data_IF_658436173581
#
_entry.id   IF_658436173581
#
_cell.length_a   1.000
_cell.length_b   1.000
_cell.length_c   1.000
_cell.angle_alpha   90.00
_cell.angle_beta   90.00
_cell.angle_gamma   90.00
#
_symmetry.space_group_name_H-M   'P 1'
#
loop_
_entity.id
_entity.type
_entity.pdbx_description
1 polymer ?
#
# COMPACT_ATOMS: atom_id res chain seq x y z
N UNK A 1 5.34 6.57 -50.11
CA UNK A 1 6.13 5.72 -49.58
C UNK A 1 6.55 6.52 -47.87
N UNK A 2 7.40 7.53 -47.47
CA UNK A 2 7.60 7.76 -46.42
C UNK A 2 7.08 8.25 -45.53
N UNK A 3 5.78 9.05 -45.49
CA UNK A 3 4.62 8.86 -44.98
C UNK A 3 3.79 7.97 -43.86
N UNK A 4 3.77 6.65 -44.72
CA UNK A 4 3.20 5.13 -44.28
C UNK A 4 4.14 4.85 -42.83
N UNK A 5 6.01 4.86 -43.35
CA UNK A 5 6.94 4.83 -42.37
C UNK A 5 7.02 5.55 -41.36
N UNK A 6 6.19 6.84 -41.60
CA UNK A 6 6.47 7.67 -39.83
C UNK A 6 5.26 7.51 -39.29
N UNK A 7 4.22 6.70 -39.62
CA UNK A 7 3.52 6.63 -39.28
C UNK A 7 3.32 5.14 -38.38
N UNK A 8 4.22 4.51 -38.93
CA UNK A 8 4.62 3.02 -38.31
C UNK A 8 5.53 2.99 -37.31
N UNK A 9 6.22 4.29 -37.24
CA UNK A 9 7.08 4.60 -36.64
C UNK A 9 6.77 4.86 -35.33
N UNK A 10 5.41 6.34 -35.83
CA UNK A 10 4.95 7.03 -34.83
C UNK A 10 4.17 5.54 -33.75
N UNK A 11 3.57 4.94 -34.46
CA UNK A 11 3.07 3.86 -33.68
C UNK A 11 3.48 2.62 -33.04
N UNK A 12 4.67 2.19 -33.78
CA UNK A 12 5.87 1.42 -32.69
C UNK A 12 6.83 2.07 -31.34
N UNK A 13 6.27 3.68 -31.39
CA UNK A 13 7.02 4.55 -30.36
C UNK A 13 6.30 4.33 -29.63
N UNK A 14 4.82 4.96 -29.67
CA UNK A 14 3.87 4.93 -28.72
C UNK A 14 3.43 3.74 -27.78
N UNK A 15 3.51 1.71 -28.70
CA UNK A 15 4.00 0.53 -28.06
C UNK A 15 5.03 0.80 -27.41
N UNK A 16 6.36 0.99 -27.32
CA UNK A 16 7.09 0.73 -26.37
C UNK A 16 7.57 1.53 -25.48
N UNK A 17 7.02 2.83 -25.54
CA UNK A 17 6.46 3.87 -24.59
C UNK A 17 5.73 3.13 -23.17
N UNK A 18 4.88 2.45 -23.78
CA UNK A 18 4.02 2.16 -23.33
C UNK A 18 4.40 0.25 -22.03
N UNK A 19 5.33 -0.42 -22.14
CA UNK A 19 6.62 -0.98 -21.08
C UNK A 19 6.82 0.03 -20.26
N UNK A 20 6.25 -0.34 -19.04
CA UNK A 20 6.59 -0.02 -17.70
C UNK A 20 7.09 1.91 -17.56
N UNK A 21 6.42 2.43 -16.84
CA UNK A 21 6.70 3.69 -16.87
C UNK A 21 7.59 3.59 -15.75
N UNK A 22 8.92 4.31 -15.82
CA UNK A 22 9.89 4.38 -14.56
C UNK A 22 9.48 5.47 -13.56
N UNK A 23 8.36 5.81 -13.77
CA UNK A 23 7.62 6.95 -13.41
C UNK A 23 6.98 6.62 -11.68
N UNK A 24 7.02 5.24 -11.59
CA UNK A 24 6.17 5.00 -10.58
C UNK A 24 6.51 5.47 -8.86
N UNK A 25 8.08 5.77 -8.47
CA UNK A 25 7.83 6.65 -7.12
C UNK A 25 7.64 7.83 -7.18
N UNK A 26 7.41 8.64 -8.63
CA UNK A 26 7.13 9.90 -8.48
C UNK A 26 5.52 9.91 -8.44
N UNK A 27 4.36 9.08 -9.24
CA UNK A 27 3.41 8.94 -9.32
C UNK A 27 2.75 8.59 -8.05
N UNK A 28 3.53 7.60 -7.27
CA UNK A 28 2.69 7.54 -5.87
C UNK A 28 2.89 8.41 -4.91
N UNK A 29 4.28 9.32 -4.77
CA UNK A 29 4.90 10.49 -3.94
C UNK A 29 2.85 11.77 -4.44
N UNK A 30 2.57 12.04 -5.61
CA UNK A 30 1.71 12.54 -6.56
C UNK A 30 0.68 12.11 -5.72
N UNK A 31 0.06 11.00 -6.00
CA UNK A 31 -1.22 10.36 -5.28
C UNK A 31 -1.27 10.43 -3.94
N UNK A 32 0.00 9.90 -3.18
CA UNK A 32 0.19 10.21 -1.59
C UNK A 32 -0.43 11.77 -1.45
N UNK A 33 0.29 12.52 -1.44
CA UNK A 33 -0.12 13.96 -2.12
C UNK A 33 -1.32 14.44 -1.83
N UNK A 34 -1.61 14.24 -3.00
CA UNK A 34 -2.91 14.10 -3.75
C UNK A 34 -4.12 13.57 -2.40
N UNK A 35 -4.42 12.46 -2.04
CA UNK A 35 -5.12 11.56 -1.02
C UNK A 35 -4.92 12.34 0.36
N UNK A 36 -3.21 13.21 0.69
CA UNK A 36 -3.38 13.90 2.51
C UNK A 36 -4.01 15.19 1.82
N UNK A 37 -4.35 15.69 0.59
CA UNK A 37 -5.26 16.50 0.79
C UNK A 37 -6.98 16.45 0.86
N UNK A 38 -6.95 15.07 0.76
CA UNK A 38 -8.53 14.68 0.63
C UNK A 38 -8.92 14.70 2.14
N UNK A 39 -9.85 15.52 2.79
CA UNK A 39 -10.39 14.68 4.00
C UNK A 39 -10.66 13.87 4.50
N UNK A 40 -10.38 13.15 5.57
CA UNK A 40 -10.85 11.59 5.75
C UNK A 40 -11.73 11.36 5.77
N UNK A 41 -13.11 11.63 6.06
CA UNK A 41 -14.36 11.54 5.34
C UNK A 41 -14.78 11.59 3.94
N UNK A 42 -14.07 11.95 3.41
CA UNK A 42 -14.46 11.70 1.60
C UNK A 42 -13.10 10.99 1.37
N UNK A 43 -12.32 9.90 1.89
CA UNK A 43 -11.56 9.09 1.48
C UNK A 43 -12.57 7.65 1.68
N UNK A 44 -12.13 6.78 0.49
CA UNK A 44 -12.71 5.34 0.93
C UNK A 44 -11.93 4.36 1.41
N UNK A 45 -12.52 3.46 1.69
CA UNK A 45 -11.86 2.39 2.87
C UNK A 45 -10.93 1.57 1.94
N UNK A 46 -11.41 1.73 0.78
CA UNK A 46 -10.87 0.90 -0.06
C UNK A 46 -9.32 1.45 -0.65
N UNK A 47 -9.24 2.91 -0.35
CA UNK A 47 -7.89 3.75 -0.12
C UNK A 47 -6.53 3.81 0.56
N UNK A 48 -7.90 3.32 1.97
CA UNK A 48 -7.31 3.86 3.66
C UNK A 48 -6.38 1.87 3.63
N UNK A 49 -7.01 0.92 3.00
CA UNK A 49 -6.31 -0.43 2.78
C UNK A 49 -5.36 -0.36 1.90
N UNK A 50 -5.47 -0.29 1.02
CA UNK A 50 -4.24 -0.05 -0.54
C UNK A 50 -2.58 0.91 0.49
N UNK A 51 -3.31 1.82 0.97
CA UNK A 51 -2.03 2.19 2.07
C UNK A 51 -1.88 1.66 3.11
N UNK A 52 -2.51 1.39 4.05
CA UNK A 52 -1.85 0.11 4.39
C UNK A 52 -1.09 -0.79 4.30
N UNK A 53 -1.89 -1.51 3.21
CA UNK A 53 -1.11 -2.81 2.58
C UNK A 53 0.02 -1.98 2.07
N UNK A 54 0.17 -0.99 1.11
CA UNK A 54 1.51 -0.39 1.07
C UNK A 54 2.84 -0.56 1.42
N UNK A 55 2.18 0.43 2.83
CA UNK A 55 3.02 0.90 3.57
C UNK A 55 3.98 -0.07 4.33
N UNK A 56 2.96 -1.14 5.14
CA UNK A 56 3.32 -3.07 5.51
C UNK A 56 3.97 -3.78 4.62
N UNK A 57 3.65 -3.63 3.43
CA UNK A 57 4.57 -4.46 2.78
C UNK A 57 6.10 -4.23 2.32
N UNK A 58 6.33 -2.45 2.24
CA UNK A 58 7.31 -1.79 2.28
C UNK A 58 8.37 -1.65 3.53
N UNK A 59 7.14 -1.91 4.66
CA UNK A 59 8.20 -1.95 6.05
C UNK A 59 8.74 -3.47 5.93
N UNK A 60 7.71 -4.48 5.68
CA UNK A 60 7.85 -6.10 5.46
C UNK A 60 9.18 -6.67 5.22
N UNK A 61 9.51 -5.99 3.87
CA UNK A 61 11.00 -6.29 3.23
C UNK A 61 12.08 -5.97 4.21
N UNK A 62 11.51 -4.86 5.41
CA UNK A 62 12.77 -5.12 6.14
C UNK A 62 13.52 -6.23 7.21
N UNK A 63 11.90 -7.36 7.09
CA UNK A 63 11.69 -8.74 7.98
C UNK A 63 12.16 -10.00 7.44
N UNK A 64 12.38 -10.54 8.69
CA UNK A 64 12.58 -12.12 7.71
C UNK A 64 11.15 -12.73 7.23
N UNK A 65 11.50 -13.80 6.23
CA UNK A 65 10.33 -14.28 5.41
C UNK A 65 9.06 -14.59 6.18
N UNK A 66 9.20 -15.15 7.35
CA UNK A 66 7.80 -15.55 7.79
C UNK A 66 6.98 -14.62 8.27
N UNK A 67 7.51 -13.50 8.68
CA UNK A 67 7.10 -12.06 9.30
C UNK A 67 6.36 -11.14 8.17
N UNK A 68 6.90 -11.59 6.54
CA UNK A 68 6.24 -10.68 5.68
C UNK A 68 5.29 -11.44 5.38
N UNK A 69 5.41 -12.89 5.26
CA UNK A 69 3.61 -13.47 5.07
C UNK A 69 2.89 -13.26 5.91
N UNK A 70 3.32 -13.28 7.19
CA UNK A 70 2.20 -13.00 8.28
C UNK A 70 1.45 -11.22 7.92
N UNK A 71 2.52 -10.46 7.59
CA UNK A 71 2.04 -9.06 7.61
C UNK A 71 0.92 -8.89 6.28
N UNK A 72 1.28 -10.07 5.53
CA UNK A 72 0.96 -9.83 4.33
C UNK A 72 -0.69 -10.16 4.40
N UNK A 73 -0.66 -11.40 4.75
CA UNK A 73 -1.93 -11.80 5.33
C UNK A 73 -2.78 -10.65 6.12
N UNK A 74 -1.81 -10.40 7.21
CA UNK A 74 -2.69 -9.64 7.96
C UNK A 74 -3.21 -7.97 6.90
N UNK A 75 -2.56 -7.59 5.93
CA UNK A 75 -3.21 -6.72 5.20
C UNK A 75 -4.01 -7.01 4.33
N UNK A 76 -4.22 -8.16 4.05
CA UNK A 76 -5.44 -8.66 2.55
C UNK A 76 -6.60 -8.13 2.29
N UNK A 77 -7.07 -7.66 3.62
CA UNK A 77 -8.09 -6.71 3.16
C UNK A 77 -8.94 -6.05 4.81
N UNK A 78 -10.03 -5.43 4.26
CA UNK A 78 -10.54 -4.37 5.95
C UNK A 78 -10.82 -5.47 7.15
N UNK A 79 -10.85 -6.61 7.05
CA UNK A 79 -11.57 -7.36 8.44
C UNK A 79 -10.47 -7.91 8.46
N UNK A 80 -9.16 -8.46 8.05
CA UNK A 80 -7.73 -9.02 8.24
C UNK A 80 -7.34 -7.69 9.29
N UNK A 81 -6.95 -6.34 8.64
CA UNK A 81 -6.63 -5.40 9.07
C UNK A 81 -7.15 -4.80 10.53
N UNK A 82 -8.26 -4.89 10.87
CA UNK A 82 -9.52 -4.87 11.93
C UNK A 82 -8.75 -5.66 12.68
N UNK A 83 -8.91 -7.03 12.49
CA UNK A 83 -9.00 -8.27 13.67
C UNK A 83 -7.47 -8.21 13.86
N UNK A 84 -6.38 -7.63 13.09
CA UNK A 84 -4.67 -7.49 13.61
C UNK A 84 -4.63 -6.51 14.71
N UNK A 85 -5.54 -5.67 14.05
CA UNK A 85 -4.75 -4.63 15.00
C UNK A 85 -6.21 -4.64 16.64
N UNK A 86 -7.06 -5.24 16.67
CA UNK A 86 -7.95 -5.09 18.03
C UNK A 86 -6.85 -6.61 18.61
N UNK A 87 -6.22 -7.78 17.82
CA UNK A 87 -5.75 -8.41 18.83
C UNK A 87 -4.23 -8.09 19.17
N UNK A 88 -3.47 -7.72 18.42
CA UNK A 88 -2.23 -7.01 18.58
C UNK A 88 -1.55 -5.86 18.91
N UNK A 89 -2.73 -5.07 18.70
CA UNK A 89 -2.50 -3.36 18.69
C UNK A 89 -3.21 -3.23 20.22
N UNK A 90 -4.37 -3.79 20.20
CA UNK A 90 -5.49 -3.14 21.23
C UNK A 90 -5.07 -4.23 22.51
N UNK A 91 -5.83 -5.30 22.16
CA UNK A 91 -5.74 -6.39 23.66
C UNK A 91 -4.27 -6.66 23.41
N UNK A 92 -3.43 -6.74 23.10
CA UNK A 92 -1.53 -7.06 23.43
C UNK A 92 -1.73 -8.83 23.61
N UNK A 93 -2.50 -8.92 22.61
CA UNK A 93 -2.43 -10.91 22.53
C UNK A 93 -0.63 -10.83 22.20
N UNK A 94 -0.29 -12.10 22.79
CA UNK A 94 1.29 -12.80 22.19
C UNK A 94 0.78 -12.91 20.79
N UNK A 95 1.26 -12.87 19.68
CA UNK A 95 2.30 -13.16 18.22
C UNK A 95 3.59 -13.56 18.71
N UNK A 96 3.57 -15.30 18.64
CA UNK A 96 4.96 -15.60 18.26
C UNK A 96 5.69 -15.53 16.71
N UNK A 97 5.23 -14.92 15.81
CA UNK A 97 5.66 -14.61 14.34
C UNK A 97 6.53 -13.19 14.49
N UNK A 98 5.50 -12.30 15.25
CA UNK A 98 5.44 -10.94 14.79
C UNK A 98 5.29 -10.06 16.29
N UNK A 99 6.40 -9.72 16.98
CA UNK A 99 6.27 -9.49 18.59
C UNK A 99 7.56 -8.57 18.80
N UNK A 100 7.65 -7.39 19.85
CA UNK A 100 8.33 -6.48 20.06
C UNK A 100 8.39 -5.18 18.93
N UNK A 101 9.60 -4.92 18.71
CA UNK A 101 9.36 -3.63 17.87
C UNK A 101 8.99 -4.10 16.44
N UNK A 102 9.34 -5.34 15.57
CA UNK A 102 8.30 -5.47 14.55
C UNK A 102 6.54 -5.42 14.58
N UNK A 103 6.03 -6.09 15.95
CA UNK A 103 5.05 -5.61 16.03
C UNK A 103 4.32 -4.13 16.53
N UNK A 104 5.43 -3.53 16.88
CA UNK A 104 4.81 -2.40 17.52
C UNK A 104 4.78 -1.21 15.98
N UNK A 105 5.43 -1.11 15.39
CA UNK A 105 6.01 -0.67 14.03
C UNK A 105 4.80 -0.96 13.19
N UNK A 106 4.39 -1.93 13.06
CA UNK A 106 2.81 -2.27 12.10
C UNK A 106 1.87 -1.97 12.64
N UNK A 107 1.55 -1.79 14.09
CA UNK A 107 0.76 -1.16 14.70
C UNK A 107 0.36 0.13 14.62
N UNK A 108 2.06 0.84 14.54
CA UNK A 108 1.70 2.47 13.70
C UNK A 108 1.44 2.74 12.59
N UNK A 109 1.74 1.61 11.88
CA UNK A 109 1.19 1.85 10.43
C UNK A 109 -0.04 2.03 10.36
N UNK A 110 -0.84 0.98 10.79
CA UNK A 110 -2.02 1.38 10.74
C UNK A 110 -2.89 2.03 11.80
N UNK A 111 -2.35 2.61 12.63
CA UNK A 111 -3.02 3.50 13.26
C UNK A 111 -3.44 4.44 12.66
N UNK A 112 -2.25 4.82 11.50
CA UNK A 112 -1.69 6.24 10.50
C UNK A 112 -3.07 6.34 9.91
N UNK A 113 -3.93 5.15 9.57
CA UNK A 113 -4.72 4.88 8.56
C UNK A 113 -6.45 4.86 9.40
N UNK A 114 -5.98 4.35 10.93
CA UNK A 114 -7.38 4.03 11.40
C UNK A 114 -8.38 4.31 11.11
N UNK A 115 -8.88 5.98 11.29
CA UNK A 115 -9.84 6.90 11.34
C UNK A 115 -10.43 7.14 9.89
N UNK A 116 -9.83 6.54 9.06
CA UNK A 116 -10.20 6.90 7.74
C UNK A 116 -10.27 5.21 7.13
N UNK A 117 -10.03 4.22 8.27
CA UNK A 117 -10.60 2.59 7.68
C UNK A 117 -11.81 2.54 8.11
N UNK A 118 -12.40 3.46 9.15
CA UNK A 118 -13.40 3.38 9.94
C UNK A 118 -14.66 4.26 9.82
N UNK A 119 -14.26 5.17 9.42
CA UNK A 119 -14.92 6.17 9.04
C UNK A 119 -15.21 7.05 9.78
N UNK A 120 -14.37 7.08 10.74
CA UNK A 120 -14.10 8.51 11.57
C UNK A 120 -13.53 9.49 11.64
#
# INVERSE_FOLDING_TARGET
>A
MKKIFWFVVLFLLLLTFSGEPPLKPYRDKIIDYALSLVPAEWQSDSQAVASIQRDLNAYAQTLGLRQQEFLATAAADKDSILSFRQNYCVNKDFNPVLFGEPLQRSCSIIDKYYDRLTGN
#
